data_IF_498916818302
#
_entry.id   IF_498916818302
#
_cell.length_a   1.000
_cell.length_b   1.000
_cell.length_c   1.000
_cell.angle_alpha   90.00
_cell.angle_beta   90.00
_cell.angle_gamma   90.00
#
_symmetry.space_group_name_H-M   'P 1'
#
loop_
_entity.id
_entity.type
_entity.pdbx_description
1 polymer ?
#
# COMPACT_ATOMS: atom_id res chain seq x y z
N UNK A 1 -72.24 39.03 10.44
CA UNK A 1 -71.20 38.68 10.91
C UNK A 1 -70.03 37.76 10.18
N UNK A 2 -69.41 37.83 9.84
CA UNK A 2 -68.33 37.02 9.18
C UNK A 2 -67.47 36.27 9.43
N UNK A 3 -67.46 34.96 9.51
CA UNK A 3 -66.56 34.25 9.49
C UNK A 3 -65.66 34.35 9.04
N UNK A 4 -64.28 34.87 9.28
CA UNK A 4 -63.15 34.32 8.24
C UNK A 4 -61.94 33.52 8.90
N UNK A 5 -62.21 32.20 8.02
CA UNK A 5 -61.28 31.13 8.28
C UNK A 5 -59.84 31.29 7.94
N UNK A 6 -59.31 30.90 8.81
CA UNK A 6 -57.58 31.48 8.48
C UNK A 6 -57.19 29.88 8.21
N UNK A 7 -56.48 29.91 6.95
CA UNK A 7 -56.03 28.43 6.38
C UNK A 7 -54.53 28.79 6.90
N UNK A 8 -54.11 28.27 8.02
CA UNK A 8 -52.44 27.54 8.43
C UNK A 8 -52.09 26.89 7.23
N UNK A 9 -51.10 27.37 6.32
CA UNK A 9 -50.52 26.57 5.35
C UNK A 9 -49.01 26.43 5.92
N UNK A 10 -49.05 25.03 5.90
CA UNK A 10 -47.80 24.50 6.47
C UNK A 10 -46.52 24.11 5.46
N UNK A 11 -46.18 25.07 5.41
CA UNK A 11 -44.27 24.70 5.05
C UNK A 11 -44.09 23.27 5.26
N UNK A 12 -44.07 22.41 4.12
CA UNK A 12 -43.89 21.19 4.00
C UNK A 12 -42.02 21.51 3.46
N UNK A 13 -41.23 21.83 4.86
CA UNK A 13 -39.65 22.05 4.16
C UNK A 13 -39.01 20.53 3.36
N UNK A 14 -39.26 20.62 2.25
CA UNK A 14 -38.72 19.11 1.67
C UNK A 14 -37.18 19.13 1.88
N UNK A 15 -36.57 18.64 2.55
CA UNK A 15 -35.12 18.55 2.74
C UNK A 15 -34.76 17.58 1.50
N UNK A 16 -34.39 18.01 0.28
CA UNK A 16 -33.55 17.30 -0.94
C UNK A 16 -32.52 17.17 -0.34
N UNK A 17 -32.39 15.73 -0.02
CA UNK A 17 -31.32 14.88 0.14
C UNK A 17 -30.74 14.83 -1.38
N UNK A 18 -29.17 15.82 -0.79
CA UNK A 18 -28.45 15.93 -2.68
C UNK A 18 -28.47 14.25 -3.42
N UNK A 19 -28.44 14.39 -4.65
CA UNK A 19 -28.02 12.99 -5.35
C UNK A 19 -26.42 13.13 -5.44
N UNK A 20 -25.76 13.91 -4.96
CA UNK A 20 -24.09 13.83 -4.51
C UNK A 20 -23.68 12.90 -3.83
N UNK A 21 -24.10 12.12 -2.72
CA UNK A 21 -23.82 11.07 -2.39
C UNK A 21 -23.89 9.92 -2.88
N UNK A 22 -24.78 9.66 -3.89
CA UNK A 22 -24.39 8.83 -4.96
C UNK A 22 -23.09 8.45 -6.13
N UNK A 23 -22.53 9.29 -6.12
CA UNK A 23 -21.70 9.99 -7.30
C UNK A 23 -20.21 9.53 -5.81
N UNK A 24 -19.02 9.03 -6.54
CA UNK A 24 -17.77 9.49 -5.38
C UNK A 24 -17.70 10.83 -5.71
N UNK A 25 -16.63 11.04 -4.63
CA UNK A 25 -15.74 11.99 -4.48
C UNK A 25 -14.45 13.34 -6.10
N UNK A 26 -14.31 14.35 -6.24
CA UNK A 26 -14.40 14.64 -7.55
C UNK A 26 -12.86 14.24 -7.26
N UNK A 27 -11.73 13.73 -8.30
CA UNK A 27 -10.56 13.29 -7.81
C UNK A 27 -9.33 14.79 -8.95
N UNK A 28 -8.93 15.24 -8.28
CA UNK A 28 -7.62 15.96 -8.72
C UNK A 28 -6.61 15.87 -8.58
N UNK A 29 -5.43 15.56 -9.50
CA UNK A 29 -4.16 14.88 -9.84
C UNK A 29 -3.32 16.12 -8.81
N UNK A 30 -2.26 16.12 -8.57
CA UNK A 30 -1.09 16.64 -7.84
C UNK A 30 -0.08 16.04 -8.29
N UNK A 31 1.11 16.91 -8.39
CA UNK A 31 2.32 16.10 -8.92
C UNK A 31 3.50 16.67 -8.15
N UNK A 32 4.72 15.87 -7.55
CA UNK A 32 5.61 16.14 -6.98
C UNK A 32 6.92 15.92 -8.61
N UNK A 33 7.57 16.48 -9.04
CA UNK A 33 8.48 16.52 -9.67
C UNK A 33 10.10 17.12 -9.73
N UNK A 34 11.34 16.72 -9.98
CA UNK A 34 12.22 17.39 -9.87
C UNK A 34 13.24 16.41 -10.31
N UNK A 35 13.66 17.39 -11.58
CA UNK A 35 15.11 16.60 -11.95
C UNK A 35 16.55 17.21 -12.43
N UNK A 36 17.34 16.46 -11.68
CA UNK A 36 18.85 17.01 -11.61
C UNK A 36 19.74 15.51 -12.52
N UNK A 37 21.41 16.57 -12.07
CA UNK A 37 21.94 15.84 -12.98
C UNK A 37 22.04 13.63 -12.18
N UNK A 38 21.73 13.90 -10.88
CA UNK A 38 21.69 12.66 -10.37
C UNK A 38 20.46 11.85 -10.24
N UNK A 39 19.26 12.30 -10.28
CA UNK A 39 18.16 11.78 -10.54
C UNK A 39 17.18 12.59 -11.28
N UNK A 40 16.25 11.63 -12.19
CA UNK A 40 14.81 12.16 -12.94
C UNK A 40 13.71 11.52 -11.59
N UNK A 41 13.03 12.26 -11.03
CA UNK A 41 11.28 12.08 -10.20
C UNK A 41 10.38 12.81 -10.21
N UNK A 42 9.37 11.91 -9.85
CA UNK A 42 8.12 11.89 -10.53
C UNK A 42 7.18 11.30 -9.32
N UNK A 43 6.26 11.88 -8.57
CA UNK A 43 5.14 10.99 -8.35
C UNK A 43 3.49 11.97 -8.34
N UNK A 44 3.19 11.21 -8.57
CA UNK A 44 1.37 11.66 -9.04
C UNK A 44 0.62 10.93 -7.89
N UNK A 45 -0.48 11.81 -7.23
CA UNK A 45 -1.27 11.11 -6.11
C UNK A 45 -2.48 12.00 -6.10
N UNK A 46 -3.76 11.27 -6.30
CA UNK A 46 -5.19 11.69 -5.82
C UNK A 46 -5.24 12.58 -4.57
N UNK A 47 -6.00 13.82 -4.94
CA UNK A 47 -6.77 14.68 -4.10
C UNK A 47 -8.09 14.63 -3.78
N UNK A 48 -8.94 14.62 -2.97
CA UNK A 48 -10.22 14.07 -2.86
C UNK A 48 -11.12 14.96 -2.32
N UNK A 49 -10.61 15.84 -1.80
CA UNK A 49 -11.57 16.58 -0.77
C UNK A 49 -11.59 16.27 0.72
N UNK A 50 -11.61 15.06 0.96
CA UNK A 50 -11.67 14.62 1.95
C UNK A 50 -10.21 14.83 2.86
N UNK A 51 -10.31 15.57 3.71
CA UNK A 51 -8.83 16.16 4.50
C UNK A 51 -8.38 14.99 4.91
N UNK A 52 -9.06 13.96 5.64
CA UNK A 52 -8.20 12.39 6.16
C UNK A 52 -7.51 12.09 4.72
N UNK A 53 -7.85 11.36 3.91
CA UNK A 53 -7.52 10.35 2.62
C UNK A 53 -6.50 11.75 1.90
N UNK A 54 -6.44 12.95 2.22
CA UNK A 54 -5.81 13.92 1.34
C UNK A 54 -4.70 13.96 2.12
N UNK A 55 -4.59 14.50 3.68
CA UNK A 55 -3.40 14.43 4.45
C UNK A 55 -2.58 12.77 4.28
N UNK A 56 -3.10 11.50 4.59
CA UNK A 56 -2.27 10.57 4.04
C UNK A 56 -1.73 9.96 3.11
N UNK A 57 -2.47 10.42 2.22
CA UNK A 57 -1.75 10.33 0.37
C UNK A 57 -0.68 11.12 0.22
N UNK A 58 -0.66 12.41 0.67
CA UNK A 58 -0.04 13.20 0.40
C UNK A 58 1.36 13.60 1.26
N UNK A 59 1.32 13.03 2.47
CA UNK A 59 2.28 12.61 3.42
C UNK A 59 3.16 11.78 2.91
N UNK A 60 2.71 10.48 2.84
CA UNK A 60 2.90 9.23 2.19
C UNK A 60 4.07 9.41 0.67
N UNK A 61 2.82 10.06 -0.18
CA UNK A 61 3.76 10.66 -1.78
C UNK A 61 4.71 11.41 -1.18
N UNK A 62 4.82 12.43 -0.44
CA UNK A 62 6.39 13.19 -0.05
C UNK A 62 7.35 12.46 0.53
N UNK A 63 6.71 11.55 1.10
CA UNK A 63 7.61 10.72 1.89
C UNK A 63 8.55 9.93 0.85
N UNK A 64 7.81 9.77 0.09
CA UNK A 64 8.63 8.77 -0.86
C UNK A 64 9.46 9.76 -1.58
N UNK A 65 8.97 10.41 -2.35
CA UNK A 65 9.90 11.98 -3.10
C UNK A 65 11.46 12.13 -2.13
N UNK A 66 10.67 12.17 -1.05
CA UNK A 66 12.23 12.77 -0.14
C UNK A 66 13.02 11.41 -0.20
N UNK A 67 12.40 10.84 0.31
CA UNK A 67 13.34 9.72 0.26
C UNK A 67 14.38 9.30 -0.79
N UNK A 68 13.72 8.98 -1.84
CA UNK A 68 14.48 8.97 -2.95
C UNK A 68 15.57 9.87 -3.30
N UNK A 69 14.86 11.32 -3.41
CA UNK A 69 15.81 12.38 -3.60
C UNK A 69 17.39 12.41 -2.56
N UNK A 70 16.47 11.51 -1.73
CA UNK A 70 17.97 11.88 0.13
C UNK A 70 19.14 10.25 -0.68
N UNK A 71 18.58 9.42 -1.15
CA UNK A 71 19.00 8.31 -1.69
C UNK A 71 19.73 8.41 -3.34
N UNK A 72 19.40 9.00 -3.94
CA UNK A 72 19.65 9.66 -5.26
C UNK A 72 20.93 10.48 -4.74
N UNK A 73 20.90 11.39 -3.83
CA UNK A 73 22.02 12.11 -3.42
C UNK A 73 23.39 11.56 -3.13
N UNK A 74 23.10 10.64 -1.84
CA UNK A 74 23.99 9.76 -0.67
C UNK A 74 24.25 8.35 -1.49
N UNK A 75 23.46 7.56 -1.89
CA UNK A 75 24.22 5.97 -2.27
C UNK A 75 24.62 5.98 -3.77
N UNK A 76 24.12 7.44 -5.13
CA UNK A 76 24.35 7.36 -6.29
C UNK A 76 26.20 7.21 -6.66
N UNK A 77 26.78 6.52 -7.67
CA UNK A 77 27.92 6.85 -7.64
C UNK A 77 28.18 7.73 -8.59
N UNK A 78 29.34 8.12 -9.03
CA UNK A 78 29.34 9.24 -10.08
C UNK A 78 29.29 8.49 -11.44
N UNK A 79 29.83 7.19 -11.85
CA UNK A 79 29.95 6.89 -13.07
C UNK A 79 28.05 6.26 -13.24
N UNK A 80 27.69 6.30 -12.57
CA UNK A 80 26.24 5.36 -12.61
C UNK A 80 25.24 6.38 -13.66
N UNK A 81 24.03 5.83 -14.09
CA UNK A 81 23.16 6.81 -14.80
C UNK A 81 22.59 7.65 -13.91
N UNK A 82 21.87 8.43 -13.99
CA UNK A 82 20.81 9.21 -13.54
C UNK A 82 19.73 8.35 -12.47
N UNK A 83 19.50 8.34 -11.59
CA UNK A 83 18.68 7.44 -10.99
C UNK A 83 16.80 7.96 -11.33
N UNK A 84 15.89 6.77 -11.56
CA UNK A 84 14.94 7.22 -12.03
C UNK A 84 13.70 6.83 -10.74
N UNK A 85 12.80 7.98 -10.26
CA UNK A 85 11.63 7.28 -9.47
C UNK A 85 10.53 7.47 -10.29
N UNK A 86 9.70 6.87 -10.87
CA UNK A 86 7.99 7.62 -11.49
C UNK A 86 7.07 6.54 -10.28
N UNK A 87 5.88 7.46 -9.61
CA UNK A 87 5.00 6.85 -8.95
C UNK A 87 3.84 7.76 -9.82
N UNK A 88 3.29 6.19 -10.08
CA UNK A 88 1.74 6.61 -11.12
C UNK A 88 1.17 6.09 -9.65
N UNK A 89 -0.62 6.59 -10.47
CA UNK A 89 -1.83 5.80 -9.47
C UNK A 89 -3.15 5.85 -10.47
N UNK A 90 -3.99 4.68 -9.86
CA UNK A 90 -5.22 4.62 -10.24
C UNK A 90 -6.23 4.79 -9.45
N UNK A 91 -7.29 5.02 -9.80
CA UNK A 91 -8.79 5.06 -8.89
C UNK A 91 -9.75 3.88 -9.00
N UNK A 92 -8.88 3.03 -8.19
CA UNK A 92 -9.63 1.39 -8.65
C UNK A 92 -11.16 1.20 -7.75
N UNK A 93 -11.79 2.17 -7.00
CA UNK A 93 -12.74 2.47 -6.45
C UNK A 93 -13.29 4.06 -6.17
N UNK A 94 -13.85 4.78 -6.70
CA UNK A 94 -14.60 5.80 -6.25
C UNK A 94 -16.31 6.08 -6.18
N UNK A 95 -17.03 5.63 -5.00
CA UNK A 95 -18.44 5.48 -4.64
C UNK A 95 -18.57 6.21 -3.17
N UNK A 96 -19.61 6.26 -2.60
CA UNK A 96 -20.81 6.05 -1.92
C UNK A 96 -19.88 6.30 -0.19
N UNK A 97 -19.44 5.06 -0.69
CA UNK A 97 -18.98 4.20 0.93
C UNK A 97 -17.59 3.69 0.53
N UNK A 98 -17.25 4.05 -0.64
CA UNK A 98 -15.46 3.28 -0.86
C UNK A 98 -14.33 4.32 -1.83
N UNK A 99 -13.30 4.40 -1.29
CA UNK A 99 -12.30 4.63 -2.05
C UNK A 99 -11.28 3.83 -2.35
N UNK A 100 -11.08 3.23 -3.21
CA UNK A 100 -9.16 2.72 -3.25
C UNK A 100 -8.59 2.96 -4.07
N UNK A 101 -7.09 3.32 -4.48
CA UNK A 101 -6.25 3.80 -5.39
C UNK A 101 -5.32 2.86 -5.11
N UNK A 102 -4.72 2.47 -5.97
CA UNK A 102 -3.06 1.67 -6.16
C UNK A 102 -2.08 2.51 -6.94
N UNK A 103 -1.10 2.71 -6.52
CA UNK A 103 0.01 3.62 -7.25
C UNK A 103 1.26 2.43 -7.50
N UNK A 104 1.50 2.89 -8.31
CA UNK A 104 2.52 1.71 -9.52
C UNK A 104 3.76 2.35 -9.32
N UNK A 105 4.32 1.99 -8.66
CA UNK A 105 5.99 2.41 -8.28
C UNK A 105 7.47 2.00 -9.46
N UNK A 106 7.56 3.25 -10.40
CA UNK A 106 9.23 1.97 -11.36
C UNK A 106 10.58 3.06 -10.57
N UNK A 107 11.21 2.57 -10.35
CA UNK A 107 12.23 2.87 -9.86
C UNK A 107 13.65 2.21 -10.49
N UNK A 108 14.75 3.14 -10.95
CA UNK A 108 15.84 2.83 -11.53
C UNK A 108 17.52 3.32 -10.39
N UNK A 109 17.36 2.43 -9.88
CA UNK A 109 18.88 2.80 -8.90
C UNK A 109 20.39 2.74 -8.96
N UNK A 110 20.36 2.37 -10.73
CA UNK A 110 21.63 1.80 -11.36
C UNK A 110 20.92 -0.18 -11.63
N UNK A 111 22.09 -0.47 -11.86
CA UNK A 111 22.15 -1.97 -11.77
C UNK A 111 22.01 -2.66 -13.54
N UNK A 112 20.86 -3.75 -13.17
CA UNK A 112 21.05 -4.66 -14.80
C UNK A 112 19.29 -3.98 -15.45
N UNK A 113 18.59 -3.48 -14.07
CA UNK A 113 17.09 -3.36 -14.64
C UNK A 113 16.45 -2.55 -13.46
N UNK A 114 15.02 -1.98 -14.04
CA UNK A 114 14.84 -1.21 -12.69
C UNK A 114 13.33 -2.15 -12.27
N UNK A 115 13.01 -1.70 -10.72
CA UNK A 115 11.95 -2.52 -10.40
C UNK A 115 10.81 -1.79 -10.21
N UNK A 116 9.67 -2.64 -10.31
CA UNK A 116 8.50 -2.14 -10.06
C UNK A 116 7.74 -2.57 -8.71
N UNK A 117 7.31 -1.65 -7.87
CA UNK A 117 6.56 -2.23 -6.56
C UNK A 117 4.96 -1.23 -6.57
N UNK A 118 3.92 -2.00 -5.95
CA UNK A 118 2.61 -1.49 -5.72
C UNK A 118 3.15 -0.88 -4.07
N UNK A 119 1.60 0.34 -4.15
CA UNK A 119 0.91 0.51 -2.99
C UNK A 119 -0.35 0.68 -2.86
N UNK A 120 -1.22 0.61 -2.13
CA UNK A 120 -2.78 0.37 -2.38
C UNK A 120 -3.05 1.23 -1.01
N UNK A 121 -4.18 1.96 -1.04
CA UNK A 121 -4.82 3.02 -0.10
C UNK A 121 -6.63 2.30 -0.24
N UNK A 122 -6.67 1.87 1.07
CA UNK A 122 -8.46 1.80 0.82
C UNK A 122 -9.14 2.29 2.32
N UNK A 123 -10.23 3.43 1.60
CA UNK A 123 -11.31 4.18 2.57
C UNK A 123 -12.29 3.64 2.86
N UNK A 124 -12.70 3.57 3.88
CA UNK A 124 -14.36 3.74 3.62
C UNK A 124 -14.57 5.18 3.97
N UNK A 125 -15.57 5.55 3.04
CA UNK A 125 -15.74 6.96 2.96
C UNK A 125 -17.49 7.22 3.23
N UNK A 126 -17.72 8.32 3.52
CA UNK A 126 -17.61 9.78 3.66
C UNK A 126 -16.41 9.93 5.05
N UNK A 127 -16.11 9.16 5.75
CA UNK A 127 -15.40 9.38 6.63
C UNK A 127 -13.72 9.61 6.39
N UNK A 128 -13.10 8.80 5.52
CA UNK A 128 -11.68 8.75 5.35
C UNK A 128 -11.11 8.25 5.72
N UNK A 129 -11.66 6.57 6.66
CA UNK A 129 -11.15 5.97 7.25
C UNK A 129 -10.38 4.59 6.84
N UNK A 130 -9.21 5.03 6.80
CA UNK A 130 -7.67 3.54 6.60
C UNK A 130 -8.45 2.63 6.94
N UNK A 131 -8.15 1.12 5.93
CA UNK A 131 -8.97 0.41 6.36
C UNK A 131 -7.62 -0.90 6.01
N UNK A 132 -8.01 -1.93 6.58
CA UNK A 132 -6.69 -3.09 5.96
C UNK A 132 -7.32 -4.17 6.09
N UNK A 133 -6.98 -5.49 5.14
CA UNK A 133 -7.78 -6.73 5.16
C UNK A 133 -7.48 -7.51 6.80
N UNK A 134 -7.32 -7.48 7.51
CA UNK A 134 -7.63 -7.71 9.25
C UNK A 134 -9.21 -7.70 9.48
N UNK A 135 -9.16 -5.71 9.14
CA UNK A 135 -10.26 -4.89 9.49
C UNK A 135 -11.43 -5.37 8.81
N UNK A 136 -11.77 -5.51 7.66
CA UNK A 136 -12.48 -6.09 6.62
C UNK A 136 -12.88 -7.57 6.77
N UNK A 137 -12.18 -8.12 7.04
CA UNK A 137 -12.41 -9.87 7.35
C UNK A 137 -11.90 -10.37 8.20
N UNK A 138 -12.82 -11.11 8.55
CA UNK A 138 -12.66 -12.59 10.06
C UNK A 138 -11.54 -13.44 9.94
N UNK A 139 -10.33 -13.64 11.12
CA UNK A 139 -9.14 -14.16 10.83
C UNK A 139 -9.31 -15.53 10.03
N UNK A 140 -10.40 -16.29 10.10
CA UNK A 140 -10.79 -17.23 9.35
C UNK A 140 -11.16 -17.21 7.63
N UNK A 141 -11.12 -15.91 7.08
CA UNK A 141 -10.92 -15.58 5.83
C UNK A 141 -9.65 -15.91 5.31
N UNK A 142 -8.91 -15.13 5.60
CA UNK A 142 -7.06 -15.66 5.58
C UNK A 142 -6.71 -17.10 4.75
N UNK A 143 -7.19 -18.15 5.36
CA UNK A 143 -6.81 -19.35 4.65
C UNK A 143 -7.50 -19.29 3.31
N UNK A 144 -9.11 -19.04 3.13
CA UNK A 144 -10.09 -19.05 1.90
C UNK A 144 -9.00 -17.78 1.06
N UNK A 145 -8.43 -16.76 1.55
CA UNK A 145 -8.10 -15.52 0.45
C UNK A 145 -6.50 -16.32 0.13
N UNK A 146 -5.71 -16.73 0.88
CA UNK A 146 -4.92 -17.64 0.54
C UNK A 146 -4.92 -18.92 -0.77
N UNK A 147 -5.58 -19.47 -0.39
CA UNK A 147 -6.09 -20.21 -1.03
C UNK A 147 -6.56 -20.22 -2.58
N UNK A 148 -7.35 -19.16 -2.87
CA UNK A 148 -8.62 -18.76 -3.78
C UNK A 148 -7.28 -17.98 -4.18
N UNK A 149 -5.90 -17.07 -3.95
CA UNK A 149 -4.75 -16.98 -4.87
C UNK A 149 -3.89 -17.30 -5.09
N UNK A 150 -3.16 -18.68 -4.72
CA UNK A 150 -2.62 -19.96 -4.52
C UNK A 150 -3.04 -20.61 -6.13
N UNK A 151 -4.34 -20.90 -6.14
CA UNK A 151 -5.16 -21.83 -6.58
C UNK A 151 -5.14 -20.43 -8.46
N UNK A 152 -5.56 -19.62 -7.81
CA UNK A 152 -5.45 -18.72 -9.59
C UNK A 152 -3.61 -18.14 -9.69
N UNK A 153 -2.72 -17.91 -9.37
CA UNK A 153 -1.71 -18.06 -9.73
C UNK A 153 -1.29 -19.13 -10.09
N UNK A 154 -1.26 -20.30 -9.89
CA UNK A 154 -1.34 -21.99 -10.40
C UNK A 154 -2.23 -22.27 -11.36
N UNK A 155 -2.69 -21.40 -11.86
CA UNK A 155 -3.88 -21.67 -12.90
C UNK A 155 -2.65 -20.71 -14.06
N UNK A 156 -2.93 -19.46 -13.97
CA UNK A 156 -2.55 -18.22 -14.49
C UNK A 156 -1.30 -18.55 -15.35
N UNK A 157 0.04 -18.72 -14.18
CA UNK A 157 1.16 -19.60 -14.32
C UNK A 157 1.36 -20.48 -15.24
N UNK A 158 0.54 -21.89 -14.99
CA UNK A 158 0.61 -23.29 -15.34
C UNK A 158 2.00 -23.61 -15.15
N UNK A 159 2.38 -24.47 -16.43
CA UNK A 159 4.30 -24.75 -16.17
C UNK A 159 5.20 -24.12 -15.61
N UNK A 160 5.00 -22.62 -15.72
CA UNK A 160 5.98 -21.73 -15.13
C UNK A 160 5.80 -21.44 -13.41
N UNK A 161 4.94 -22.41 -13.06
CA UNK A 161 4.38 -21.70 -11.71
C UNK A 161 5.44 -22.71 -10.77
N UNK A 162 6.20 -22.26 -9.54
CA UNK A 162 6.69 -22.64 -8.77
C UNK A 162 5.53 -22.43 -7.33
N UNK A 163 5.71 -23.81 -7.21
CA UNK A 163 5.07 -24.26 -5.64
C UNK A 163 5.59 -23.39 -4.44
N UNK A 164 6.45 -23.61 -4.39
CA UNK A 164 7.43 -23.32 -2.81
C UNK A 164 7.19 -21.35 -2.91
N UNK A 165 7.75 -20.66 -4.05
CA UNK A 165 7.64 -19.58 -4.25
C UNK A 165 6.16 -18.78 -3.81
N UNK A 166 5.34 -19.84 -4.72
CA UNK A 166 3.68 -19.02 -4.15
C UNK A 166 3.63 -18.87 -3.32
N UNK A 167 3.84 -20.40 -2.75
CA UNK A 167 3.67 -20.59 -0.85
C UNK A 167 3.68 -19.94 -0.45
N UNK A 168 5.04 -19.39 -0.42
CA UNK A 168 5.95 -17.72 0.86
C UNK A 168 5.17 -16.99 0.46
N UNK A 169 4.89 -16.61 -0.62
CA UNK A 169 4.29 -14.81 -1.10
C UNK A 169 3.07 -14.80 -0.93
N UNK A 170 2.31 -16.02 -1.42
CA UNK A 170 0.67 -16.39 -1.18
C UNK A 170 0.31 -17.16 -0.24
N UNK A 171 0.99 -17.27 0.71
CA UNK A 171 0.89 -18.15 1.86
C UNK A 171 -0.42 -17.44 2.95
N UNK A 172 -0.95 -18.23 3.85
CA UNK A 172 -1.89 -17.26 4.68
C UNK A 172 -0.72 -16.61 5.95
N UNK A 173 -0.47 -15.24 5.35
CA UNK A 173 -0.05 -14.29 6.20
C UNK A 173 -0.60 -13.30 5.41
N UNK A 174 -1.05 -11.76 6.90
CA UNK A 174 -1.76 -10.86 6.45
C UNK A 174 -1.03 -10.35 5.73
N UNK A 175 0.45 -9.94 5.81
CA UNK A 175 1.37 -9.17 4.82
C UNK A 175 1.86 -9.57 3.51
N UNK A 176 1.54 -11.07 3.16
CA UNK A 176 1.24 -11.07 1.64
C UNK A 176 0.32 -10.41 0.84
N UNK A 177 -0.51 -9.82 1.42
CA UNK A 177 -1.70 -9.26 0.76
C UNK A 177 -1.85 -7.33 1.71
N UNK A 178 -1.54 -7.27 1.69
CA UNK A 178 -1.24 -5.89 2.01
C UNK A 178 -1.42 -4.76 1.08
N UNK A 179 -1.28 -5.10 -0.33
CA UNK A 179 -1.07 -4.61 -1.77
C UNK A 179 -2.54 -4.97 -2.31
N UNK A 180 -3.79 -4.56 -1.79
CA UNK A 180 -4.91 -5.12 -1.99
C UNK A 180 -5.60 -3.65 -2.37
N UNK A 181 -6.63 -3.81 -3.81
CA UNK A 181 -7.74 -2.83 -3.61
C UNK A 181 -9.50 -3.49 -3.46
N UNK A 182 -10.15 -2.67 -2.51
CA UNK A 182 -11.30 -3.55 -2.33
C UNK A 182 -12.30 -2.73 -3.33
N UNK A 183 -13.03 -3.03 -4.10
CA UNK A 183 -13.66 -2.82 -5.04
C UNK A 183 -15.14 -3.01 -4.95
N UNK A 184 -16.37 -3.04 -5.23
CA UNK A 184 -17.75 -3.35 -4.49
C UNK A 184 -18.02 -4.84 -5.00
N UNK A 185 -17.65 -5.42 -5.53
CA UNK A 185 -17.58 -6.82 -6.09
C UNK A 185 -16.37 -7.62 -6.06
N UNK A 186 -15.53 -7.51 -5.74
CA UNK A 186 -14.25 -8.02 -5.79
C UNK A 186 -13.01 -7.34 -4.46
N UNK A 187 -12.54 -8.41 -4.23
CA UNK A 187 -11.02 -8.00 -3.91
C UNK A 187 -9.79 -8.31 -4.58
N UNK A 188 -9.22 -7.20 -5.38
CA UNK A 188 -8.05 -7.18 -5.99
C UNK A 188 -6.38 -7.42 -5.63
N UNK A 189 -5.81 -8.13 -5.65
CA UNK A 189 -4.62 -8.74 -4.78
C UNK A 189 -3.59 -8.17 -6.14
N UNK A 190 -2.47 -7.13 -5.62
CA UNK A 190 -1.19 -7.19 -6.68
C UNK A 190 -0.45 -7.52 -5.74
N UNK A 191 0.64 -8.69 -6.57
CA UNK A 191 1.87 -9.12 -6.01
C UNK A 191 2.71 -8.65 -6.61
N UNK A 192 4.01 -8.22 -6.05
CA UNK A 192 5.26 -7.15 -7.12
C UNK A 192 6.20 -8.31 -7.76
N UNK A 193 7.17 -7.48 -8.42
CA UNK A 193 7.98 -8.78 -8.52
C UNK A 193 9.17 -9.61 -7.65
N UNK A 194 9.24 -10.82 -8.11
CA UNK A 194 9.86 -11.94 -6.98
C UNK A 194 8.94 -12.21 -5.85
N UNK A 195 7.32 -11.45 -5.54
CA UNK A 195 6.80 -12.11 -4.45
C UNK A 195 6.59 -12.78 -4.42
N UNK A 196 5.90 -14.00 -5.96
CA UNK A 196 5.27 -15.24 -6.15
C UNK A 196 6.01 -15.68 -7.47
N UNK A 197 6.52 -15.01 -7.98
CA UNK A 197 7.35 -15.47 -9.53
C UNK A 197 8.36 -14.89 -9.48
N UNK A 198 9.45 -15.68 -10.25
CA UNK A 198 10.90 -14.66 -10.79
C UNK A 198 10.29 -13.18 -11.37
N UNK A 199 11.39 -12.65 -11.54
CA UNK A 199 11.61 -10.96 -11.63
C UNK A 199 10.72 -11.28 -13.94
N UNK A 200 11.37 -11.65 -14.39
CA UNK A 200 11.00 -11.98 -15.76
C UNK A 200 9.60 -12.28 -16.20
N UNK A 201 8.85 -12.70 -15.05
CA UNK A 201 7.18 -13.06 -15.08
C UNK A 201 6.88 -12.07 -14.71
N UNK A 202 7.68 -10.85 -14.37
CA UNK A 202 6.56 -9.81 -13.98
C UNK A 202 5.92 -9.72 -12.64
N UNK A 203 5.20 -8.50 -12.25
CA UNK A 203 3.82 -8.28 -11.15
C UNK A 203 2.88 -9.62 -11.69
N UNK A 204 2.65 -9.97 -10.48
CA UNK A 204 0.92 -11.05 -10.70
C UNK A 204 -0.41 -9.74 -9.92
N UNK A 205 -1.37 -10.53 -10.40
CA UNK A 205 -2.36 -9.72 -10.44
C UNK A 205 -3.59 -11.05 -9.82
N UNK A 206 -4.56 -10.98 -8.80
CA UNK A 206 -5.23 -11.92 -8.30
C UNK A 206 -6.53 -11.07 -8.70
N UNK A 207 -7.47 -11.18 -8.72
CA UNK A 207 -9.31 -10.59 -8.55
C UNK A 207 -9.96 -11.90 -7.74
N UNK A 208 -10.30 -11.79 -6.83
CA UNK A 208 -11.98 -12.79 -5.81
C UNK A 208 -12.68 -11.76 -5.95
N UNK A 209 -13.63 -12.22 -6.13
CA UNK A 209 -14.97 -12.05 -5.88
C UNK A 209 -15.82 -12.09 -4.81
N UNK A 210 -16.14 -11.21 -4.27
CA UNK A 210 -16.47 -10.68 -2.84
C UNK A 210 -17.49 -12.11 -2.32
N UNK A 211 -18.57 -12.53 -3.49
CA UNK A 211 -19.24 -13.54 -3.23
C UNK A 211 -18.76 -14.77 -2.72
N UNK A 212 -17.24 -15.01 -3.03
CA UNK A 212 -17.05 -16.16 -2.57
C UNK A 212 -16.18 -16.02 -1.03
N UNK A 213 -15.58 -14.98 -0.45
CA UNK A 213 -16.02 -14.40 0.89
C UNK A 213 -17.30 -14.23 1.45
N UNK A 214 -18.17 -14.46 1.07
CA UNK A 214 -19.81 -14.26 1.47
C UNK A 214 -19.52 -14.43 2.68
N UNK A 215 -19.58 -14.08 3.93
CA UNK A 215 -20.00 -14.53 5.52
C UNK A 215 -18.52 -14.84 6.00
N UNK A 216 -17.49 -14.48 5.64
CA UNK A 216 -15.92 -14.75 6.07
C UNK A 216 -15.89 -12.63 6.22
N UNK A 217 -16.67 -11.42 5.54
CA UNK A 217 -16.44 -10.37 5.93
C UNK A 217 -16.83 -10.10 7.36
N UNK A 218 -15.99 -9.07 8.11
CA UNK A 218 -16.92 -8.49 9.37
C UNK A 218 -18.05 -7.44 8.85
N UNK A 219 -19.36 -7.24 10.08
CA UNK A 219 -19.95 -6.38 10.07
C UNK A 219 -19.11 -5.01 10.22
N UNK A 220 -18.18 -4.84 10.89
CA UNK A 220 -17.60 -3.44 11.32
C UNK A 220 -16.13 -3.27 10.54
N UNK A 221 -16.27 -2.61 9.46
CA UNK A 221 -14.95 -2.67 9.21
C UNK A 221 -14.11 -1.30 9.86
N UNK A 222 -14.20 -1.01 10.43
CA UNK A 222 -14.05 0.07 11.64
C UNK A 222 -13.32 -0.21 12.72
N UNK A 223 -13.07 -1.89 12.72
CA UNK A 223 -13.21 -2.06 14.17
C UNK A 223 -11.43 -2.07 14.24
N UNK A 224 -10.78 -1.64 15.17
CA UNK A 224 -9.54 -1.98 15.14
C UNK A 224 -8.94 -3.41 15.97
N UNK A 225 -8.41 -3.82 14.37
CA UNK A 225 -7.71 -4.99 14.91
C UNK A 225 -5.95 -4.58 13.99
N UNK A 226 -5.47 -4.01 15.09
CA UNK A 226 -4.28 -3.68 14.50
C UNK A 226 -3.65 -5.41 15.06
N UNK A 227 -3.18 -5.90 14.07
CA UNK A 227 -2.25 -6.86 14.24
C UNK A 227 -0.67 -6.49 14.54
N UNK A 228 -0.33 -6.72 15.98
CA UNK A 228 0.80 -5.54 16.57
C UNK A 228 2.13 -5.56 15.74
N UNK A 229 2.51 -5.96 14.58
CA UNK A 229 3.40 -5.95 13.43
C UNK A 229 3.92 -4.50 13.15
N UNK A 230 2.91 -3.74 13.21
CA UNK A 230 2.81 -2.25 11.81
C UNK A 230 3.07 -1.26 12.41
N UNK A 231 3.52 -1.33 13.83
CA UNK A 231 3.97 -0.10 14.67
C UNK A 231 4.80 -0.26 15.95
N UNK A 232 6.26 -0.87 15.96
CA UNK A 232 6.85 -0.74 17.15
C UNK A 232 6.71 0.82 17.55
N UNK A 233 6.87 0.53 19.13
CA UNK A 233 6.58 2.13 19.43
C UNK A 233 7.85 2.62 19.64
N UNK A 234 7.94 3.86 18.69
CA UNK A 234 9.02 5.01 18.08
C UNK A 234 8.47 6.00 18.29
N UNK A 235 9.09 6.58 19.69
CA UNK A 235 8.85 8.15 19.98
C UNK A 235 9.41 9.16 18.59
N UNK A 236 9.18 10.17 18.59
CA UNK A 236 9.55 11.06 17.62
C UNK A 236 10.83 11.43 17.62
N UNK A 237 11.95 10.67 16.72
CA UNK A 237 13.08 11.23 16.44
C UNK A 237 14.05 10.09 15.53
N UNK A 238 13.41 8.91 15.07
CA UNK A 238 14.57 7.98 15.08
C UNK A 238 14.31 6.53 13.86
N UNK A 239 13.38 6.87 13.04
CA UNK A 239 12.26 6.64 12.68
C UNK A 239 13.46 5.61 10.72
N UNK A 240 14.13 5.89 10.08
CA UNK A 240 14.38 5.50 9.37
C UNK A 240 15.34 4.68 8.48
N UNK A 241 16.46 4.44 9.61
CA UNK A 241 17.29 3.81 9.24
C UNK A 241 17.10 2.23 9.64
N UNK A 242 16.04 1.80 10.36
CA UNK A 242 15.85 -0.07 10.63
C UNK A 242 14.98 -0.86 9.76
N UNK A 243 14.08 0.38 8.61
CA UNK A 243 13.72 -0.53 7.61
C UNK A 243 14.40 -0.60 6.64
N UNK A 244 15.00 -0.25 5.90
CA UNK A 244 16.20 -0.46 4.92
C UNK A 244 17.12 -1.92 5.23
N UNK A 245 17.19 -1.65 6.85
CA UNK A 245 18.13 -3.24 7.08
C UNK A 245 17.07 -4.77 6.95
N UNK A 246 15.91 -4.50 7.05
CA UNK A 246 15.57 -5.48 6.92
C UNK A 246 15.37 -6.46 5.29
N UNK A 247 15.05 -5.20 4.48
CA UNK A 247 14.98 -5.48 3.21
C UNK A 247 15.78 -5.87 2.46
N UNK A 248 17.61 -5.47 2.77
CA UNK A 248 18.82 -5.99 2.50
C UNK A 248 19.03 -6.94 3.64
N UNK A 249 18.33 -7.39 4.27
CA UNK A 249 18.65 -8.61 5.01
C UNK A 249 18.64 -10.01 4.45
N UNK A 250 16.93 -9.70 3.89
CA UNK A 250 16.40 -10.74 3.08
C UNK A 250 16.44 -11.19 2.36
N UNK A 251 17.32 -9.94 1.00
CA UNK A 251 18.58 -10.25 -0.06
C UNK A 251 19.63 -11.01 -0.01
N UNK A 252 20.61 -10.71 0.97
CA UNK A 252 21.72 -11.43 1.39
C UNK A 252 21.78 -12.38 1.94
N UNK A 253 20.53 -12.75 2.71
CA UNK A 253 20.49 -14.50 3.29
C UNK A 253 20.02 -15.47 1.59
N UNK A 254 20.22 -15.21 0.31
CA UNK A 254 19.86 -14.99 -0.99
C UNK A 254 21.17 -15.42 -1.74
N UNK A 255 22.25 -14.23 -1.14
CA UNK A 255 23.68 -14.47 -2.28
C UNK A 255 25.13 -15.19 -1.72
N UNK A 256 25.58 -15.33 -2.17
CA UNK A 256 27.01 -16.18 -1.78
C UNK A 256 28.02 -15.61 -1.88
N UNK A 257 27.56 -14.57 -0.68
CA UNK A 257 28.45 -13.08 -0.70
C UNK A 257 30.38 -13.57 0.28
N UNK A 258 31.53 -13.34 0.41
CA UNK A 258 32.55 -13.82 1.31
C UNK A 258 32.02 -13.04 2.43
N UNK A 259 32.82 -14.01 3.52
CA UNK A 259 33.34 -13.28 4.85
C UNK A 259 33.90 -12.02 5.41
N UNK A 260 34.39 -11.83 4.25
CA UNK A 260 35.05 -10.48 4.65
C UNK A 260 34.30 -9.48 4.43
N UNK A 261 33.55 -9.58 3.21
CA UNK A 261 32.75 -8.30 3.13
C UNK A 261 31.49 -7.87 4.51
N UNK A 262 31.49 -8.68 5.14
CA UNK A 262 30.36 -9.19 6.29
C UNK A 262 31.26 -8.17 7.01
N UNK A 263 32.30 -8.21 7.84
CA UNK A 263 33.01 -7.66 8.52
C UNK A 263 33.10 -5.99 8.39
N UNK A 264 33.38 -5.91 7.18
CA UNK A 264 33.26 -4.62 7.32
C UNK A 264 32.15 -3.45 7.38
N UNK A 265 31.11 -4.38 6.86
CA UNK A 265 29.34 -3.39 7.02
C UNK A 265 29.31 -3.77 8.39
N UNK A 266 29.67 -5.03 9.57
CA UNK A 266 29.38 -5.11 10.80
C UNK A 266 29.84 -3.66 11.60
N UNK A 267 30.97 -3.00 11.46
CA UNK A 267 31.37 -2.12 11.77
C UNK A 267 30.22 -0.78 12.09
N UNK A 268 29.13 -0.41 11.14
CA UNK A 268 28.03 0.26 10.80
C UNK A 268 27.27 0.03 11.89
N UNK A 269 26.82 -0.96 12.24
CA UNK A 269 25.98 -1.27 12.96
C UNK A 269 26.65 -0.79 14.14
N UNK A 270 27.73 -1.09 14.55
CA UNK A 270 27.89 -0.77 16.08
C UNK A 270 28.91 0.77 16.54
N UNK A 271 28.80 1.56 15.45
CA UNK A 271 29.13 3.02 15.88
C UNK A 271 28.52 4.00 15.76
N UNK A 272 26.93 4.12 16.43
CA UNK A 272 26.18 4.25 16.74
C UNK A 272 26.35 4.72 18.41
N UNK A 273 27.29 5.56 19.25
CA UNK A 273 27.68 5.19 20.92
C UNK A 273 26.56 5.15 21.66
N UNK A 274 26.07 4.15 22.26
CA UNK A 274 25.09 3.73 23.34
C UNK A 274 24.97 2.24 23.00
N UNK A 275 26.11 1.49 24.22
CA UNK A 275 25.90 0.40 24.56
C UNK A 275 25.03 0.02 25.76
N UNK A 276 23.46 -0.44 25.20
CA UNK A 276 22.65 -1.49 26.41
C UNK A 276 22.06 -2.19 25.66
N UNK A 277 22.41 -3.71 25.33
CA UNK A 277 21.39 -4.70 25.75
C UNK A 277 20.05 -4.80 26.54
N UNK A 278 19.05 -4.46 25.94
CA UNK A 278 17.87 -4.68 27.30
C UNK A 278 17.34 -6.01 26.54
N UNK A 279 17.15 -6.83 27.79
CA UNK A 279 16.62 -8.09 27.56
C UNK A 279 15.11 -8.20 27.40
N UNK A 280 15.20 -9.02 26.16
CA UNK A 280 13.67 -9.22 25.75
C UNK A 280 12.46 -9.85 27.41
N UNK A 281 11.53 -9.54 27.27
CA UNK A 281 10.64 -9.69 28.23
C UNK A 281 9.26 -10.05 27.76
#
# INVERSE_FOLDING_TARGET
MHRLALAAAALAALCLASPALAAGVPIRTEKLAKDTEAATMSVEYPVTGNAGVDAEVAAWAKGEFDNFAQLSTEDRQPDEAAYELEITFEVERNDATGFAVLFTEYTFTGGAHPNSDFTTFNYVMPEGWRVYLPEIFQAKALKTISSLAVAALKKDMGGDADSETIADGAGPAWDNFDDFTLKADRLDLNFSAYQVAAYAAGPQFVSIPLSKLKGLMRPDWKAATKPSSLFPNCSPGWVWYFCSCRSRWLSWRKSSTPLRAMQQEMRFCSQGEGSSICPCR
#
